data_IF_721472821741
#
_entry.id   IF_721472821741
#
_cell.length_a   1.000
_cell.length_b   1.000
_cell.length_c   1.000
_cell.angle_alpha   90.00
_cell.angle_beta   90.00
_cell.angle_gamma   90.00
#
_symmetry.space_group_name_H-M   'P 1'
#
loop_
_entity.id
_entity.type
_entity.pdbx_description
1 polymer ?
#
# COMPACT_ATOMS: atom_id res chain seq x y z
N UNK A 1 30.11 -4.79 -13.52
CA UNK A 1 30.29 -3.18 -13.92
C UNK A 1 31.76 -3.45 -14.45
N UNK A 2 33.16 -3.39 -13.55
CA UNK A 2 34.00 -2.79 -14.93
C UNK A 2 34.67 -3.82 -15.61
N UNK A 3 34.49 -4.78 -15.09
CA UNK A 3 34.40 -6.32 -16.60
C UNK A 3 33.69 -6.39 -17.27
N UNK A 4 32.15 -5.74 -17.15
CA UNK A 4 30.87 -6.24 -18.23
C UNK A 4 31.03 -7.40 -18.00
N UNK A 5 30.99 -8.73 -17.11
CA UNK A 5 30.59 -10.02 -16.39
C UNK A 5 29.26 -9.81 -16.33
N UNK A 6 28.23 -10.97 -17.13
CA UNK A 6 26.82 -11.00 -16.70
C UNK A 6 27.05 -12.38 -15.86
N UNK A 7 26.67 -11.48 -14.83
CA UNK A 7 26.19 -12.92 -14.02
C UNK A 7 24.49 -12.51 -14.17
N UNK A 8 24.18 -14.17 -14.50
CA UNK A 8 22.80 -14.68 -14.43
C UNK A 8 21.92 -14.28 -12.73
N UNK A 9 20.77 -13.48 -12.68
CA UNK A 9 20.12 -13.67 -11.35
C UNK A 9 18.99 -14.64 -11.25
N UNK A 10 19.45 -16.01 -10.84
CA UNK A 10 18.02 -16.57 -11.08
C UNK A 10 16.70 -16.40 -10.23
N UNK A 11 17.02 -15.50 -8.96
CA UNK A 11 15.66 -14.82 -8.77
C UNK A 11 14.70 -13.84 -8.79
N UNK A 12 15.78 -13.35 -10.06
CA UNK A 12 15.18 -11.79 -10.85
C UNK A 12 14.16 -11.63 -10.44
N UNK A 13 12.83 -12.37 -11.56
CA UNK A 13 11.52 -12.45 -11.51
C UNK A 13 10.97 -12.65 -10.08
N UNK A 14 11.34 -13.89 -8.96
CA UNK A 14 10.67 -13.52 -8.06
C UNK A 14 10.97 -12.29 -7.22
N UNK A 15 12.09 -11.65 -7.30
CA UNK A 15 12.52 -9.89 -6.86
C UNK A 15 11.59 -9.31 -7.77
N UNK A 16 11.38 -8.87 -8.76
CA UNK A 16 10.15 -8.14 -8.77
C UNK A 16 9.09 -8.48 -8.87
N UNK A 17 8.43 -9.45 -8.50
CA UNK A 17 7.01 -10.18 -8.25
C UNK A 17 6.66 -9.71 -7.21
N UNK A 18 7.55 -10.22 -5.72
CA UNK A 18 7.27 -9.91 -4.09
C UNK A 18 8.58 -8.89 -3.46
N UNK A 19 9.00 -8.21 -4.43
CA UNK A 19 9.14 -6.91 -4.12
C UNK A 19 9.33 -6.12 -4.99
N UNK A 20 8.34 -5.43 -5.54
CA UNK A 20 8.39 -4.71 -6.49
C UNK A 20 8.84 -3.22 -5.96
N UNK A 21 8.19 -2.99 -5.07
CA UNK A 21 8.96 -1.49 -4.73
C UNK A 21 10.48 -1.02 -3.62
N UNK A 22 11.15 -2.41 -3.49
CA UNK A 22 12.67 -2.46 -3.33
C UNK A 22 13.52 -2.59 -4.74
N UNK A 23 12.35 -2.95 -5.76
CA UNK A 23 13.21 -2.87 -6.86
C UNK A 23 13.27 -1.24 -7.43
N UNK A 24 12.13 -1.07 -7.48
CA UNK A 24 11.59 0.38 -7.95
C UNK A 24 12.57 1.51 -7.33
N UNK A 25 12.56 1.70 -5.99
CA UNK A 25 13.54 2.48 -5.46
C UNK A 25 15.26 2.41 -5.53
N UNK A 26 15.75 0.68 -5.77
CA UNK A 26 16.82 0.64 -6.68
C UNK A 26 17.13 0.89 -7.56
N UNK A 27 16.22 0.82 -8.66
CA UNK A 27 16.21 1.46 -9.85
C UNK A 27 15.74 2.64 -10.02
N UNK A 28 15.62 3.58 -9.23
CA UNK A 28 15.41 5.49 -9.12
C UNK A 28 16.27 5.75 -8.83
N UNK A 29 17.37 4.88 -7.57
CA UNK A 29 18.57 5.21 -7.08
C UNK A 29 19.79 5.12 -7.96
N UNK A 30 19.73 3.83 -8.65
CA UNK A 30 20.64 3.36 -10.05
C UNK A 30 20.55 4.25 -11.20
N UNK A 31 19.33 4.98 -11.76
CA UNK A 31 19.28 5.48 -12.73
C UNK A 31 19.69 7.64 -13.06
N UNK A 32 19.67 7.32 -11.52
CA UNK A 32 20.34 9.37 -11.27
C UNK A 32 21.78 9.02 -11.29
N UNK A 33 22.31 7.80 -10.41
CA UNK A 33 23.54 7.49 -10.60
C UNK A 33 24.05 8.14 -11.68
N UNK A 34 23.62 7.05 -12.77
CA UNK A 34 24.23 6.91 -14.36
C UNK A 34 24.27 7.81 -14.55
N UNK A 35 23.93 9.37 -14.02
CA UNK A 35 23.97 10.57 -14.89
C UNK A 35 25.41 10.83 -14.67
N UNK A 36 26.31 10.11 -13.08
CA UNK A 36 27.70 10.59 -13.30
C UNK A 36 28.51 9.49 -13.47
N UNK A 37 28.55 8.28 -14.00
CA UNK A 37 29.57 7.15 -14.24
C UNK A 37 28.68 6.78 -15.98
N UNK A 38 30.21 6.23 -17.12
CA UNK A 38 29.54 5.95 -17.85
C UNK A 38 29.28 4.20 -18.06
N UNK A 39 29.27 3.88 -16.46
CA UNK A 39 28.70 1.94 -16.09
C UNK A 39 26.99 2.00 -15.93
N UNK A 40 26.81 1.23 -17.00
CA UNK A 40 25.27 0.99 -16.59
C UNK A 40 25.57 -0.21 -15.82
N UNK A 41 24.26 -0.42 -14.67
CA UNK A 41 23.93 -1.93 -14.30
C UNK A 41 22.70 -2.39 -14.97
N UNK A 42 23.10 -4.07 -14.91
CA UNK A 42 22.35 -4.66 -15.36
C UNK A 42 21.16 -5.02 -14.68
N UNK A 43 19.95 -5.74 -15.16
CA UNK A 43 18.72 -5.67 -14.41
C UNK A 43 19.04 -7.15 -13.52
N UNK A 44 20.35 -7.89 -13.39
CA UNK A 44 20.80 -8.75 -12.57
C UNK A 44 20.91 -8.21 -11.71
N UNK A 45 22.14 -7.35 -12.16
CA UNK A 45 22.96 -6.34 -10.81
C UNK A 45 22.15 -5.83 -10.24
N UNK A 46 20.90 -5.23 -10.41
CA UNK A 46 19.79 -4.43 -9.98
C UNK A 46 19.23 -5.63 -8.58
N UNK A 47 19.00 -6.80 -9.22
CA UNK A 47 18.07 -7.53 -8.83
C UNK A 47 19.33 -8.18 -7.09
N UNK A 48 20.46 -8.03 -7.41
CA UNK A 48 21.65 -8.81 -6.32
C UNK A 48 21.49 -7.01 -5.32
N UNK A 49 21.12 -5.76 -5.55
CA UNK A 49 21.67 -4.85 -5.14
C UNK A 49 19.95 -4.73 -3.82
N UNK A 50 18.91 -5.04 -4.54
CA UNK A 50 17.25 -5.02 -4.32
C UNK A 50 17.38 -6.19 -3.36
N UNK A 51 18.26 -7.16 -2.92
CA UNK A 51 18.27 -7.93 -1.94
C UNK A 51 18.93 -7.37 -0.91
N UNK A 52 19.85 -6.60 -0.99
CA UNK A 52 20.47 -5.64 -0.20
C UNK A 52 19.86 -4.53 0.57
N UNK A 53 19.32 -3.76 -0.36
CA UNK A 53 18.65 -3.15 0.02
C UNK A 53 17.58 -2.81 0.77
N UNK A 54 16.20 -4.11 0.25
CA UNK A 54 14.89 -5.06 0.79
C UNK A 54 15.55 -4.92 1.99
N UNK A 55 16.45 -5.47 2.75
CA UNK A 55 16.70 -5.88 4.19
C UNK A 55 16.88 -4.83 4.72
N UNK A 56 17.04 -3.40 4.30
CA UNK A 56 17.23 -2.39 4.83
C UNK A 56 15.87 -1.45 4.74
N UNK A 57 15.47 -1.61 4.17
CA UNK A 57 13.49 -0.90 3.58
C UNK A 57 13.02 -2.04 4.95
N UNK A 58 12.76 -3.04 4.75
CA UNK A 58 12.12 -4.11 5.44
C UNK A 58 12.52 -3.62 7.41
N UNK A 59 13.77 -3.55 7.35
CA UNK A 59 14.42 -2.83 8.93
C UNK A 59 13.50 -1.64 9.28
N UNK A 60 13.47 -0.40 8.09
CA UNK A 60 13.09 0.58 8.52
C UNK A 60 11.86 1.20 8.94
N UNK A 61 10.54 -0.07 7.95
CA UNK A 61 9.22 -0.36 8.27
C UNK A 61 8.69 0.36 9.39
N UNK A 62 9.68 0.12 10.63
CA UNK A 62 9.08 0.58 11.87
C UNK A 62 9.55 2.27 11.59
N UNK A 63 8.43 2.81 11.28
CA UNK A 63 8.46 4.17 10.97
C UNK A 63 7.04 4.72 12.18
N UNK A 64 7.91 5.51 13.05
CA UNK A 64 7.15 6.78 13.94
C UNK A 64 5.74 6.66 13.48
N UNK A 65 4.84 6.85 14.34
CA UNK A 65 3.43 6.96 14.10
C UNK A 65 3.03 7.96 13.74
N UNK A 66 2.84 8.54 12.79
CA UNK A 66 2.01 9.41 12.49
C UNK A 66 0.50 9.99 12.98
N UNK A 67 0.15 8.64 13.66
CA UNK A 67 -1.64 8.53 14.22
C UNK A 67 -1.34 8.11 15.69
N UNK A 68 -1.78 8.75 16.21
CA UNK A 68 -2.20 8.12 17.83
C UNK A 68 -3.57 8.20 18.61
N UNK A 69 -3.68 6.79 18.20
CA UNK A 69 -5.42 6.58 18.56
C UNK A 69 -5.39 6.46 19.96
N UNK A 70 -6.39 7.24 20.15
CA UNK A 70 -6.76 7.53 21.60
C UNK A 70 -7.65 6.67 22.11
N UNK A 71 -7.84 5.90 23.42
CA UNK A 71 -8.44 4.81 23.80
C UNK A 71 -8.88 5.11 25.25
N UNK A 72 -10.20 4.18 25.52
CA UNK A 72 -10.38 3.98 26.82
C UNK A 72 -10.12 2.59 27.00
N UNK A 73 -9.71 2.42 28.14
CA UNK A 73 -9.55 1.41 29.10
C UNK A 73 -10.32 0.86 29.98
N UNK A 74 -11.21 -0.17 30.12
CA UNK A 74 -12.57 -0.50 30.45
C UNK A 74 -11.94 -1.77 31.36
N UNK A 75 -12.21 -1.56 32.67
CA UNK A 75 -11.16 -2.77 32.91
C UNK A 75 -11.71 -2.81 34.92
N UNK A 76 -12.34 -3.70 35.04
CA UNK A 76 -13.29 -4.06 36.41
C UNK A 76 -11.69 -4.24 37.68
N UNK A 77 -10.55 -5.27 36.89
CA UNK A 77 -9.66 -6.15 37.78
C UNK A 77 -8.74 -4.72 38.60
N UNK A 78 -8.32 -5.04 39.27
CA UNK A 78 -7.87 -4.07 40.50
C UNK A 78 -6.61 -3.43 39.48
N UNK A 79 -5.81 -2.98 40.44
CA UNK A 79 -4.76 -1.79 39.69
C UNK A 79 -3.73 -2.85 38.93
N UNK A 80 -3.23 -3.90 39.37
CA UNK A 80 -2.25 -4.48 38.63
C UNK A 80 -2.53 -5.10 37.50
N UNK A 81 -4.11 -5.97 37.18
CA UNK A 81 -4.40 -6.10 36.52
C UNK A 81 -4.27 -4.93 35.07
N UNK A 82 -4.57 -3.45 35.19
CA UNK A 82 -4.64 -1.90 34.31
C UNK A 82 -3.48 -2.03 33.84
N UNK A 83 -2.51 -2.03 34.65
CA UNK A 83 -1.09 -2.10 34.20
C UNK A 83 -0.35 -3.24 33.45
N UNK A 84 -0.82 -4.48 33.71
CA UNK A 84 0.02 -5.12 32.76
C UNK A 84 -0.82 -5.21 31.35
N UNK A 85 -2.17 -4.64 31.24
CA UNK A 85 -3.06 -4.61 30.02
C UNK A 85 -2.04 -3.73 29.58
N UNK A 86 -2.00 -2.04 29.90
CA UNK A 86 -0.90 -1.04 29.44
C UNK A 86 0.19 -1.24 29.39
N UNK A 87 0.85 -1.68 29.59
CA UNK A 87 2.46 -2.54 29.72
C UNK A 87 2.23 -2.95 28.37
N UNK A 88 1.97 -4.27 27.74
CA UNK A 88 1.23 -5.32 26.84
C UNK A 88 0.73 -4.33 25.41
N UNK A 89 0.06 -3.31 25.77
CA UNK A 89 -0.08 -2.02 24.63
C UNK A 89 0.63 -1.28 24.27
N UNK A 90 1.67 -0.68 25.36
CA UNK A 90 2.62 -0.03 25.26
C UNK A 90 3.95 -0.99 24.42
N UNK A 91 4.27 -1.95 24.66
CA UNK A 91 5.05 -3.04 24.09
C UNK A 91 4.96 -3.39 23.00
N UNK A 92 3.74 -3.36 22.38
CA UNK A 92 3.36 -3.87 20.71
C UNK A 92 2.79 -2.90 20.19
N UNK A 93 1.86 -1.87 20.88
CA UNK A 93 1.50 -0.56 20.11
C UNK A 93 2.05 0.59 20.77
N UNK A 94 3.31 0.85 21.06
CA UNK A 94 3.45 2.39 21.46
C UNK A 94 3.29 3.52 21.22
N UNK A 95 2.52 3.68 19.82
CA UNK A 95 1.50 4.53 19.18
C UNK A 95 0.50 4.90 20.10
N UNK A 96 -0.42 4.63 20.53
CA UNK A 96 -1.67 4.13 21.32
C UNK A 96 -2.05 4.64 22.61
N UNK A 97 -2.78 5.64 22.66
CA UNK A 97 -2.77 6.17 23.89
C UNK A 97 -3.80 5.93 24.38
N UNK A 98 -3.73 5.41 25.60
CA UNK A 98 -4.60 5.41 26.66
C UNK A 98 -5.49 6.55 27.63
N UNK A 99 -6.06 7.37 26.98
CA UNK A 99 -6.53 8.60 27.26
C UNK A 99 -7.63 8.52 29.02
N UNK A 100 -8.34 7.50 29.23
CA UNK A 100 -8.74 6.72 30.79
C UNK A 100 -8.62 5.69 30.99
N UNK A 101 -8.24 5.32 31.84
CA UNK A 101 -9.40 3.58 32.92
C UNK A 101 -10.88 3.95 33.34
N UNK A 102 -11.82 3.34 32.60
CA UNK A 102 -13.06 3.31 33.72
C UNK A 102 -13.34 1.75 34.34
N UNK A 103 -14.12 1.74 35.13
CA UNK A 103 -15.02 1.01 35.52
C UNK A 103 -15.84 0.42 34.49
N UNK A 104 -16.53 -1.14 34.79
CA UNK A 104 -17.38 -1.23 33.51
C UNK A 104 -18.86 -0.72 33.83
N UNK A 105 -18.91 -0.17 35.05
CA UNK A 105 -20.61 0.22 35.21
C UNK A 105 -20.11 1.65 35.10
N UNK A 106 -18.67 2.21 35.04
CA UNK A 106 -19.32 3.66 34.35
C UNK A 106 -18.89 3.60 33.03
N UNK A 107 -18.56 2.27 32.33
CA UNK A 107 -18.57 2.77 30.71
C UNK A 107 -20.16 2.78 30.49
N UNK A 108 -20.67 1.85 31.10
CA UNK A 108 -22.29 1.32 31.22
C UNK A 108 -23.23 2.37 31.35
N UNK A 109 -23.30 3.95 31.93
CA UNK A 109 -23.48 4.62 32.17
C UNK A 109 -23.11 5.67 30.80
N UNK A 110 -22.28 5.35 30.05
CA UNK A 110 -21.90 6.48 29.59
C UNK A 110 -23.04 6.64 27.82
N UNK A 111 -23.47 7.84 27.75
CA UNK A 111 -23.88 7.69 26.52
C UNK A 111 -23.62 7.85 25.30
N UNK A 112 -22.36 8.11 24.97
CA UNK A 112 -21.23 8.55 24.03
C UNK A 112 -19.68 8.09 24.64
N UNK A 113 -18.76 7.65 23.42
CA UNK A 113 -17.53 7.19 23.78
C UNK A 113 -17.02 8.36 22.25
N UNK A 114 -15.97 9.40 23.48
CA UNK A 114 -15.30 10.02 22.30
C UNK A 114 -14.27 10.14 21.50
N UNK A 115 -13.37 8.87 22.48
CA UNK A 115 -11.85 7.99 22.27
C UNK A 115 -12.17 7.39 20.75
N UNK A 116 -11.17 6.91 19.98
CA UNK A 116 -11.45 5.98 18.65
C UNK A 116 -11.86 4.77 18.63
N UNK A 117 -11.52 4.07 19.82
CA UNK A 117 -12.20 2.73 20.25
C UNK A 117 -12.18 2.11 21.77
N UNK A 118 -12.66 1.45 22.14
CA UNK A 118 -12.64 0.78 23.62
C UNK A 118 -11.62 -0.53 23.64
N UNK A 119 -10.91 -0.34 24.40
CA UNK A 119 -10.53 -1.92 24.79
C UNK A 119 -11.13 -2.06 26.52
N UNK A 120 -11.91 -3.27 26.40
CA UNK A 120 -12.08 -3.83 27.63
C UNK A 120 -11.77 -5.31 28.08
N UNK A 121 -11.29 -5.50 28.96
CA UNK A 121 -10.75 -6.88 29.66
C UNK A 121 -12.43 -7.83 30.11
N UNK A 122 -13.14 -7.21 30.06
CA UNK A 122 -14.84 -7.55 30.14
C UNK A 122 -15.52 -8.06 28.56
N UNK A 123 -16.47 -8.83 28.21
CA UNK A 123 -17.00 -8.15 27.36
C UNK A 123 -18.08 -6.87 27.43
N UNK A 124 -18.53 -6.34 26.64
CA UNK A 124 -19.00 -5.11 27.00
C UNK A 124 -19.81 -4.82 25.31
N UNK A 125 -21.12 -3.94 25.95
CA UNK A 125 -21.73 -3.88 24.35
C UNK A 125 -21.28 -2.84 23.81
N UNK A 126 -20.81 -2.78 22.28
CA UNK A 126 -20.96 -1.29 21.66
C UNK A 126 -21.34 -0.41 21.98
N UNK A 127 -20.72 1.07 21.82
CA UNK A 127 -21.87 2.01 21.87
C UNK A 127 -21.50 2.66 20.46
N UNK A 128 -21.34 3.74 20.00
CA UNK A 128 -20.72 4.66 18.92
C UNK A 128 -19.56 4.03 18.24
N UNK A 129 -18.81 3.33 18.80
CA UNK A 129 -17.33 2.81 18.76
C UNK A 129 -17.03 1.45 18.73
N UNK A 130 -16.15 0.78 18.23
CA UNK A 130 -15.88 -0.49 18.48
C UNK A 130 -14.91 -0.51 19.32
N UNK A 131 -15.20 -1.76 20.35
CA UNK A 131 -14.55 -2.66 21.15
C UNK A 131 -13.78 -3.42 21.13
N UNK A 132 -12.65 -3.83 21.43
CA UNK A 132 -11.91 -4.86 21.80
C UNK A 132 -11.66 -5.36 22.68
N UNK A 133 -12.23 -6.81 23.16
CA UNK A 133 -12.13 -7.76 24.08
C UNK A 133 -10.85 -8.12 24.74
N UNK A 134 -9.55 -7.57 25.32
CA UNK A 134 -8.35 -8.01 25.30
C UNK A 134 -8.06 -8.38 27.13
N UNK A 135 -7.60 -10.01 26.96
CA UNK A 135 -7.35 -10.44 28.28
C UNK A 135 -6.05 -9.88 28.72
N UNK A 136 -5.47 -9.77 30.28
CA UNK A 136 -3.98 -9.28 30.79
C UNK A 136 -3.10 -10.06 30.19
N UNK A 137 -3.30 -10.98 29.30
CA UNK A 137 -2.60 -12.27 28.92
C UNK A 137 -3.47 -12.27 27.53
N UNK A 138 -3.25 -11.47 26.52
CA UNK A 138 -3.87 -11.53 25.37
C UNK A 138 -3.10 -12.47 24.40
N UNK A 139 -3.99 -13.36 23.47
CA UNK A 139 -3.44 -14.01 22.95
C UNK A 139 -3.28 -13.34 21.38
N UNK A 140 -2.23 -14.27 20.17
CA UNK A 140 -2.12 -13.44 19.29
C UNK A 140 -3.44 -12.74 19.10
N UNK A 141 -4.41 -13.50 18.59
CA UNK A 141 -5.69 -13.29 17.50
C UNK A 141 -6.03 -11.81 18.66
N UNK A 142 -6.22 -11.79 19.91
CA UNK A 142 -6.73 -10.78 20.61
C UNK A 142 -5.52 -9.45 20.16
N UNK A 143 -4.34 -9.42 19.95
CA UNK A 143 -3.70 -8.63 19.44
C UNK A 143 -3.78 -8.35 18.32
N UNK A 144 -3.64 -9.08 16.98
CA UNK A 144 -4.35 -8.89 15.69
C UNK A 144 -5.28 -7.77 15.85
N UNK A 145 -6.59 -8.39 16.66
CA UNK A 145 -8.20 -7.71 16.68
C UNK A 145 -7.56 -6.30 17.28
N UNK A 146 -6.93 -5.84 18.07
CA UNK A 146 -6.21 -4.77 18.30
C UNK A 146 -5.44 -3.72 17.08
N UNK A 147 -4.62 -4.84 16.54
CA UNK A 147 -4.04 -3.97 15.46
C UNK A 147 -4.67 -3.59 14.52
N UNK A 148 -5.63 -4.16 14.17
CA UNK A 148 -6.58 -3.82 12.99
C UNK A 148 -7.47 -2.05 13.29
N UNK A 149 -7.42 -1.82 14.85
CA UNK A 149 -8.31 -0.74 15.12
C UNK A 149 -6.67 0.40 15.61
N UNK A 150 -5.62 -0.41 15.69
CA UNK A 150 -4.53 0.38 16.04
C UNK A 150 -3.46 1.25 14.46
N UNK A 151 -3.95 0.40 13.52
CA UNK A 151 -3.29 0.66 12.50
C UNK A 151 -3.73 0.58 11.01
N UNK A 152 -5.51 1.39 11.31
CA UNK A 152 -6.54 1.21 10.23
C UNK A 152 -5.58 2.01 9.08
N UNK A 153 -5.12 3.56 9.57
CA UNK A 153 -4.00 4.10 8.06
C UNK A 153 -3.05 3.30 7.54
N UNK A 154 -3.00 2.13 7.89
CA UNK A 154 -1.97 1.16 7.30
C UNK A 154 -2.94 -0.24 6.84
N UNK A 155 -3.50 0.01 7.03
CA UNK A 155 -4.77 -1.51 6.77
C UNK A 155 -4.88 -1.32 5.11
N UNK A 156 -5.18 -2.54 4.38
CA UNK A 156 -5.03 -2.10 3.06
C UNK A 156 -6.43 -1.74 2.61
N UNK A 157 -8.00 -1.76 3.30
CA UNK A 157 -8.99 -0.56 3.05
C UNK A 157 -8.92 0.40 2.99
N UNK A 158 -8.86 1.00 4.17
CA UNK A 158 -8.27 2.26 4.39
C UNK A 158 -7.41 3.12 2.76
N UNK A 159 -6.09 2.24 2.68
CA UNK A 159 -5.23 2.85 1.36
C UNK A 159 -6.24 2.65 -0.18
N UNK A 160 -7.00 1.65 -0.03
CA UNK A 160 -8.17 2.01 -1.39
C UNK A 160 -8.75 3.29 -0.91
N UNK A 161 -9.27 3.33 0.04
CA UNK A 161 -10.50 4.48 0.44
C UNK A 161 -9.63 6.35 0.45
N UNK A 162 -8.64 6.49 0.64
CA UNK A 162 -7.56 7.55 0.74
C UNK A 162 -6.95 7.68 -0.88
N UNK A 163 -6.63 6.83 -1.67
CA UNK A 163 -5.80 6.63 -2.95
C UNK A 163 -6.62 6.13 -4.03
N UNK A 164 -7.85 5.54 -4.39
CA UNK A 164 -8.90 5.43 -4.99
C UNK A 164 -9.70 6.29 -5.17
N UNK A 165 -10.17 6.47 -6.40
CA UNK A 165 -11.75 7.22 -6.38
C UNK A 165 -12.31 7.28 -7.76
N UNK A 166 -13.72 7.68 -7.70
CA UNK A 166 -14.45 7.40 -8.90
C UNK A 166 -14.27 8.44 -9.77
N UNK A 167 -13.30 9.42 -9.89
CA UNK A 167 -13.01 10.46 -10.97
C UNK A 167 -12.02 9.83 -11.67
N UNK A 168 -10.89 9.06 -10.89
CA UNK A 168 -9.72 8.00 -11.18
C UNK A 168 -10.37 6.72 -11.97
N UNK A 169 -11.57 6.56 -12.63
CA UNK A 169 -11.65 5.22 -12.30
C UNK A 169 -12.37 5.06 -13.92
N UNK A 170 -11.57 4.42 -14.78
CA UNK A 170 -12.09 4.49 -16.17
C UNK A 170 -12.01 2.34 -16.33
N UNK A 171 -13.05 2.82 -18.06
CA UNK A 171 -13.10 1.81 -18.69
C UNK A 171 -12.93 1.93 -20.15
N UNK A 172 -11.76 1.50 -20.50
CA UNK A 172 -11.23 1.29 -22.25
C UNK A 172 -11.85 0.42 -22.99
N UNK A 173 -12.88 1.04 -23.35
CA UNK A 173 -13.57 0.18 -24.45
C UNK A 173 -13.08 0.19 -25.93
N UNK A 174 -12.04 0.95 -25.99
CA UNK A 174 -11.18 1.28 -27.76
C UNK A 174 -10.27 0.66 -27.70
N UNK A 175 -9.58 0.71 -28.91
CA UNK A 175 -8.02 0.14 -28.95
C UNK A 175 -7.20 1.03 -28.25
N UNK A 176 -6.39 0.82 -27.55
CA UNK A 176 -5.11 2.22 -27.24
C UNK A 176 -4.03 1.39 -26.64
N UNK A 177 -2.60 2.33 -27.65
CA UNK A 177 -1.75 2.28 -27.31
C UNK A 177 -1.41 2.41 -25.82
N UNK A 178 0.17 1.76 -25.60
CA UNK A 178 0.38 2.29 -23.80
C UNK A 178 0.81 3.54 -23.71
N UNK A 179 1.35 4.44 -24.98
CA UNK A 179 1.96 5.71 -25.19
C UNK A 179 0.78 7.03 -25.12
N UNK A 180 -0.29 6.46 -26.01
CA UNK A 180 -1.66 7.15 -25.64
C UNK A 180 -2.40 6.87 -24.61
N UNK A 181 -2.16 5.70 -23.38
CA UNK A 181 -2.81 5.54 -22.48
C UNK A 181 -2.00 6.24 -21.55
N UNK A 182 -0.78 6.59 -21.45
CA UNK A 182 0.09 7.58 -20.79
C UNK A 182 -0.20 9.20 -21.11
N UNK A 183 -0.24 9.18 -22.26
CA UNK A 183 -0.41 10.70 -22.50
C UNK A 183 -1.66 11.07 -22.05
N UNK A 184 -2.70 10.31 -22.41
CA UNK A 184 -4.50 10.32 -21.83
C UNK A 184 -4.25 10.67 -20.04
N UNK A 185 -3.92 9.59 -19.56
CA UNK A 185 -3.91 9.67 -18.04
C UNK A 185 -2.69 10.91 -17.22
N UNK A 186 -1.80 11.13 -17.74
CA UNK A 186 -0.81 11.96 -17.38
C UNK A 186 -1.61 13.56 -17.50
N UNK A 187 -1.82 13.62 -19.01
CA UNK A 187 -2.87 15.34 -18.69
C UNK A 187 -3.94 15.71 -17.88
N UNK A 188 -4.70 14.30 -17.79
CA UNK A 188 -5.15 14.42 -16.54
C UNK A 188 -4.93 14.89 -15.09
N UNK A 189 -4.18 14.33 -14.99
CA UNK A 189 -2.99 14.64 -13.66
C UNK A 189 -2.84 15.64 -13.53
N UNK A 190 -2.10 16.26 -14.60
CA UNK A 190 -1.67 17.75 -14.43
C UNK A 190 -3.11 18.64 -14.67
N UNK A 191 -3.60 18.78 -15.74
CA UNK A 191 -4.69 20.03 -15.35
C UNK A 191 -5.61 19.81 -14.01
N UNK A 192 -5.82 18.36 -13.41
CA UNK A 192 -6.67 18.32 -11.84
C UNK A 192 -5.29 18.59 -10.91
N UNK A 193 -4.20 19.13 -11.32
CA UNK A 193 -2.66 19.45 -10.43
C UNK A 193 -1.80 18.24 -9.61
N UNK A 194 -2.38 17.37 -9.65
CA UNK A 194 -1.55 15.99 -9.12
C UNK A 194 -0.12 16.26 -9.30
N UNK A 195 0.21 16.17 -10.75
CA UNK A 195 1.42 16.28 -11.53
C UNK A 195 1.98 17.72 -11.85
N UNK A 196 3.21 18.16 -12.20
CA UNK A 196 3.87 18.75 -13.12
C UNK A 196 4.39 18.39 -14.57
N UNK A 197 4.66 19.25 -15.26
CA UNK A 197 4.84 18.37 -16.90
C UNK A 197 5.94 17.57 -17.16
N UNK A 198 7.01 17.30 -16.16
CA UNK A 198 8.17 16.83 -15.83
C UNK A 198 7.32 14.90 -15.44
N UNK A 199 6.09 15.09 -15.51
CA UNK A 199 5.55 13.55 -14.78
C UNK A 199 5.07 12.75 -16.32
N UNK A 200 4.87 12.96 -17.42
CA UNK A 200 4.61 12.04 -18.44
C UNK A 200 5.74 11.53 -19.13
N UNK A 201 7.08 12.79 -19.29
CA UNK A 201 8.46 11.83 -19.89
C UNK A 201 8.90 11.12 -19.01
N UNK A 202 8.42 11.04 -17.42
CA UNK A 202 9.62 10.32 -16.36
C UNK A 202 8.67 9.28 -16.43
N UNK A 203 7.56 8.83 -16.44
CA UNK A 203 6.43 7.58 -16.93
C UNK A 203 7.19 6.67 -18.10
N UNK A 204 7.00 7.31 -19.09
CA UNK A 204 7.51 6.91 -20.46
C UNK A 204 9.22 5.98 -19.81
N UNK A 205 9.58 7.22 -19.35
CA UNK A 205 11.47 6.92 -19.03
C UNK A 205 11.28 5.33 -18.07
N UNK A 206 10.49 5.34 -17.39
CA UNK A 206 10.54 4.38 -16.06
C UNK A 206 10.15 3.37 -17.32
N UNK A 207 9.15 2.92 -18.29
CA UNK A 207 8.56 2.23 -18.55
C UNK A 207 9.54 1.73 -19.37
N UNK A 208 10.46 2.37 -19.93
CA UNK A 208 11.07 2.05 -21.52
C UNK A 208 12.82 1.26 -20.88
N UNK A 209 13.18 1.37 -19.15
CA UNK A 209 14.16 1.13 -18.74
C UNK A 209 13.71 -0.40 -17.46
N UNK A 210 12.38 -0.86 -17.42
CA UNK A 210 11.93 -2.30 -17.53
C UNK A 210 10.34 -1.87 -17.19
N UNK A 211 9.76 -2.91 -17.78
CA UNK A 211 8.80 -3.08 -18.01
C UNK A 211 7.90 -3.22 -16.74
N UNK A 212 7.10 -2.23 -16.71
CA UNK A 212 5.96 -2.25 -15.20
C UNK A 212 4.94 -3.58 -15.44
N UNK A 213 4.71 -4.08 -16.10
CA UNK A 213 3.91 -5.32 -16.29
C UNK A 213 4.39 -6.31 -14.65
N UNK A 214 3.34 -6.08 -13.67
CA UNK A 214 3.73 -7.22 -12.62
C UNK A 214 3.59 -8.78 -12.78
N UNK A 215 2.26 -8.98 -13.65
CA UNK A 215 2.19 -10.22 -14.14
C UNK A 215 0.84 -10.24 -13.70
N UNK A 216 0.26 -11.59 -14.91
CA UNK A 216 -1.69 -11.80 -14.88
C UNK A 216 -2.33 -10.85 -15.76
N UNK A 217 -1.52 -9.80 -16.53
CA UNK A 217 -2.02 -9.23 -17.18
C UNK A 217 -2.36 -7.60 -16.50
N UNK A 218 -1.49 -7.84 -15.13
CA UNK A 218 -1.28 -6.27 -14.41
C UNK A 218 -0.40 -5.43 -14.52
N UNK A 219 -0.72 -4.09 -15.02
CA UNK A 219 0.08 -3.50 -15.04
C UNK A 219 0.23 -2.03 -14.24
N UNK A 220 1.74 -1.62 -13.75
CA UNK A 220 1.83 -0.75 -12.31
C UNK A 220 2.71 0.60 -13.14
N UNK A 221 2.10 1.77 -13.84
CA UNK A 221 3.31 2.63 -14.40
C UNK A 221 3.14 3.46 -13.77
N UNK A 222 4.45 4.08 -13.15
CA UNK A 222 4.86 5.20 -12.79
C UNK A 222 5.88 5.94 -12.85
N UNK A 223 6.00 7.25 -12.39
CA UNK A 223 7.28 7.90 -12.75
C UNK A 223 8.69 7.20 -11.86
N UNK A 224 9.62 7.55 -12.48
CA UNK A 224 11.42 7.34 -12.02
C UNK A 224 10.98 8.89 -10.13
N UNK A 225 11.24 8.13 -9.34
CA UNK A 225 10.84 9.60 -8.29
C UNK A 225 9.58 9.81 -8.20
N UNK A 226 9.30 10.08 -7.12
CA UNK A 226 8.35 11.01 -6.26
C UNK A 226 7.98 12.57 -7.13
N UNK A 227 7.51 12.33 -7.95
CA UNK A 227 7.37 13.73 -9.13
C UNK A 227 5.57 14.25 -8.65
N UNK A 228 5.24 13.69 -7.92
CA UNK A 228 3.61 13.92 -7.93
C UNK A 228 3.54 14.94 -6.41
N UNK A 229 2.78 15.99 -6.81
CA UNK A 229 2.20 16.92 -5.72
C UNK A 229 1.34 16.48 -4.43
N UNK A 230 0.43 15.07 -5.37
CA UNK A 230 -0.47 14.61 -4.21
C UNK A 230 -0.38 12.88 -4.86
N UNK A 231 -0.97 12.36 -4.07
CA UNK A 231 -0.79 10.85 -3.84
C UNK A 231 -2.15 10.74 -4.80
N UNK A 232 -2.56 9.77 -5.72
CA UNK A 232 -2.91 8.57 -6.55
C UNK A 232 -3.08 8.11 -7.55
N UNK A 233 -4.17 6.90 -7.54
CA UNK A 233 -4.06 5.69 -8.27
C UNK A 233 -5.28 6.09 -8.90
N UNK A 234 -4.79 5.87 -10.41
CA UNK A 234 -5.72 6.05 -11.40
C UNK A 234 -5.69 4.57 -12.06
N UNK A 235 -6.64 3.79 -12.10
CA UNK A 235 -7.37 2.31 -12.00
C UNK A 235 -8.29 2.56 -13.62
N UNK A 236 -7.16 1.94 -14.10
CA UNK A 236 -8.06 1.37 -15.89
C UNK A 236 -8.02 0.20 -16.44
N UNK A 237 -9.60 0.20 -16.62
CA UNK A 237 -9.45 -1.23 -17.08
C UNK A 237 -9.98 -1.29 -18.53
N UNK A 238 -9.39 -2.46 -19.15
CA UNK A 238 -8.95 -2.76 -20.69
C UNK A 238 -9.29 -4.45 -21.19
N UNK A 239 -10.88 -4.43 -21.57
CA UNK A 239 -11.37 -5.57 -21.32
C UNK A 239 -10.71 -5.98 -22.58
N UNK A 240 -10.34 -5.56 -24.04
CA UNK A 240 -9.49 -5.57 -25.36
C UNK A 240 -8.41 -6.24 -25.08
N UNK A 241 -7.15 -5.36 -23.88
CA UNK A 241 -6.18 -5.30 -23.50
C UNK A 241 -5.30 -4.20 -23.97
N UNK A 242 -4.21 -3.73 -23.78
CA UNK A 242 -3.25 -3.13 -24.52
C UNK A 242 -1.99 -3.79 -24.31
N UNK A 243 -1.35 -3.65 -25.81
CA UNK A 243 0.52 -4.42 -26.02
C UNK A 243 0.92 -3.56 -24.95
N UNK A 244 1.82 -4.23 -24.16
CA UNK A 244 2.77 -3.72 -23.10
C UNK A 244 4.23 -4.44 -23.27
N UNK A 245 4.64 -5.03 -24.64
CA UNK A 245 5.61 -5.01 -25.26
C UNK A 245 5.70 -6.62 -24.74
N UNK A 246 6.92 -7.21 -25.34
CA UNK A 246 7.66 -8.67 -25.68
C UNK A 246 6.52 -9.81 -25.45
N UNK A 247 5.05 -9.22 -25.93
CA UNK A 247 3.76 -10.11 -26.73
C UNK A 247 3.13 -10.43 -25.54
N UNK A 248 3.21 -9.57 -24.30
CA UNK A 248 2.34 -9.13 -23.07
C UNK A 248 1.58 -8.40 -23.14
N UNK A 249 0.37 -8.80 -22.46
CA UNK A 249 -0.67 -7.74 -22.67
C UNK A 249 -1.52 -7.73 -21.34
N UNK A 250 -1.30 -5.89 -20.99
CA UNK A 250 -2.23 -5.58 -19.66
C UNK A 250 -3.54 -5.14 -20.20
N UNK A 251 -4.47 -5.63 -19.10
CA UNK A 251 -5.56 -5.71 -19.02
C UNK A 251 -6.53 -4.71 -17.33
N UNK A 252 -5.87 -4.57 -16.63
CA UNK A 252 -5.95 -3.83 -15.41
C UNK A 252 -4.66 -3.14 -15.08
N UNK A 253 -4.68 -1.83 -15.41
CA UNK A 253 -3.52 -1.05 -15.32
C UNK A 253 -3.90 -0.02 -13.67
N UNK A 254 -3.25 -0.21 -13.44
CA UNK A 254 -3.04 1.07 -12.01
C UNK A 254 -2.06 2.54 -11.98
N UNK A 255 -2.04 3.30 -12.71
CA UNK A 255 -0.88 4.55 -12.64
C UNK A 255 -0.90 4.66 -12.18
N UNK A 256 0.22 4.82 -10.78
CA UNK A 256 0.71 5.36 -9.73
C UNK A 256 1.18 7.08 -9.77
N UNK A 257 0.53 8.10 -9.38
CA UNK A 257 1.30 9.13 -8.85
C UNK A 257 1.58 9.56 -7.34
N UNK A 258 2.79 8.89 -7.00
CA UNK A 258 2.76 9.08 -5.76
C UNK A 258 3.68 10.47 -5.40
N UNK A 259 3.48 10.74 -4.43
CA UNK A 259 3.86 12.52 -4.00
C UNK A 259 4.76 11.93 -2.46
N UNK A 260 6.09 12.81 -2.41
CA UNK A 260 6.78 12.64 -1.02
C UNK A 260 6.16 12.28 0.35
N UNK A 261 5.11 13.23 0.73
CA UNK A 261 4.75 13.27 1.95
C UNK A 261 3.83 11.73 2.38
N UNK A 262 3.35 11.30 1.25
CA UNK A 262 2.52 9.91 1.00
C UNK A 262 3.69 8.68 0.76
N UNK A 263 4.43 8.87 0.27
CA UNK A 263 5.31 7.84 -0.06
C UNK A 263 5.44 6.50 0.86
N UNK A 264 5.48 7.03 2.07
CA UNK A 264 5.74 5.55 3.28
C UNK A 264 4.32 5.26 3.16
N UNK A 265 3.05 5.62 2.92
CA UNK A 265 1.99 4.79 3.38
C UNK A 265 1.45 4.42 1.13
N UNK A 266 2.34 5.03 0.39
CA UNK A 266 2.70 4.60 -1.08
C UNK A 266 2.84 3.32 -1.28
N UNK A 267 3.82 3.22 -0.17
CA UNK A 267 4.76 1.39 0.07
C UNK A 267 3.38 0.33 0.10
N UNK A 268 2.48 0.76 1.45
CA UNK A 268 1.17 -0.47 1.83
C UNK A 268 0.31 -0.53 0.35
N UNK A 269 0.51 0.29 -1.00
CA UNK A 269 -0.47 0.34 -1.87
C UNK A 269 -0.02 -0.63 -2.60
N UNK A 270 1.48 -1.02 -3.17
CA UNK A 270 2.40 -1.93 -3.98
C UNK A 270 1.51 -3.18 -2.87
N UNK A 271 2.08 -3.35 -1.62
CA UNK A 271 0.90 -4.81 -1.32
C UNK A 271 -0.50 -4.89 -1.85
N UNK A 272 -0.71 -3.97 -1.97
CA UNK A 272 -2.42 -4.17 -2.74
C UNK A 272 -2.49 -5.16 -4.01
N UNK A 273 -1.24 -4.40 -4.68
CA UNK A 273 -1.21 -5.06 -6.31
C UNK A 273 -0.40 -6.42 -6.06
N UNK A 274 0.14 -6.56 -5.30
CA UNK A 274 1.01 -7.60 -4.92
C UNK A 274 -0.08 -8.91 -4.82
N UNK A 275 -0.78 -8.39 -3.70
CA UNK A 275 -1.86 -9.06 -3.25
C UNK A 275 -3.31 -9.64 -4.59
N UNK A 276 -3.29 -8.79 -5.48
CA UNK A 276 -4.73 -8.70 -6.52
C UNK A 276 -3.72 -9.74 -7.16
N UNK A 277 -1.92 -9.69 -7.77
CA UNK A 277 -1.54 -11.05 -8.54
C UNK A 277 -1.58 -12.36 -7.76
N UNK A 278 -1.07 -12.09 -6.42
CA UNK A 278 -1.12 -13.67 -5.58
C UNK A 278 -2.69 -14.51 -5.62
N UNK A 279 -3.80 -13.37 -5.46
CA UNK A 279 -5.00 -13.75 -5.72
C UNK A 279 -5.56 -14.16 -6.93
N UNK A 280 -4.61 -13.82 -8.01
CA UNK A 280 -5.20 -13.73 -9.53
C UNK A 280 -6.61 -13.38 -9.26
N UNK A 281 -6.71 -12.06 -9.13
CA UNK A 281 -7.75 -11.42 -9.59
C UNK A 281 -7.96 -10.34 -10.53
N UNK A 282 -7.62 -10.45 -11.59
CA UNK A 282 -7.45 -9.95 -12.70
C UNK A 282 -9.00 -9.69 -13.57
N UNK A 283 -9.25 -11.48 -13.59
CA UNK A 283 -10.50 -11.30 -14.43
C UNK A 283 -11.65 -11.10 -13.72
N UNK A 284 -12.03 -10.83 -12.37
CA UNK A 284 -12.48 -10.50 -11.52
C UNK A 284 -12.87 -8.84 -11.33
N UNK A 285 -11.73 -8.32 -10.81
CA UNK A 285 -11.25 -6.78 -11.54
C UNK A 285 -11.74 -6.45 -12.63
N UNK A 286 -11.48 -6.88 -13.65
CA UNK A 286 -11.53 -6.53 -15.40
C UNK A 286 -13.16 -6.91 -15.34
N UNK A 287 -13.99 -7.15 -14.82
CA UNK A 287 -15.52 -7.75 -14.73
C UNK A 287 -16.21 -6.73 -14.49
N UNK A 288 -15.36 -5.56 -13.64
CA UNK A 288 -16.61 -4.63 -12.85
C UNK A 288 -16.57 -3.41 -14.33
N UNK A 289 -17.94 -2.64 -13.82
CA UNK A 289 -18.38 -1.82 -14.86
C UNK A 289 -18.16 -0.38 -14.36
N UNK A 290 -18.08 -0.40 -12.96
CA UNK A 290 -17.98 1.20 -12.24
C UNK A 290 -16.54 1.15 -11.52
N UNK A 291 -16.96 2.17 -10.52
CA UNK A 291 -15.70 2.18 -9.48
C UNK A 291 -16.26 1.35 -8.19
N UNK A 292 -17.46 1.17 -7.37
CA UNK A 292 -18.32 0.66 -6.67
C UNK A 292 -17.89 -0.84 -6.85
N UNK A 293 -18.05 -1.18 -7.48
CA UNK A 293 -18.06 -2.86 -8.44
C UNK A 293 -16.61 -3.12 -7.79
N UNK A 294 -15.60 -2.31 -8.83
CA UNK A 294 -14.42 -2.11 -8.09
C UNK A 294 -14.18 -2.51 -7.12
N UNK A 295 -14.69 -1.71 -6.77
CA UNK A 295 -14.18 -1.02 -4.50
C UNK A 295 -14.58 -2.15 -4.35
N UNK A 296 -15.80 -2.89 -4.57
CA UNK A 296 -16.05 -4.05 -3.62
C UNK A 296 -15.65 -5.38 -4.05
N UNK A 297 -15.05 -5.48 -4.92
CA UNK A 297 -13.74 -6.88 -5.59
C UNK A 297 -12.75 -6.75 -4.85
N UNK A 298 -12.10 -5.47 -5.60
CA UNK A 298 -10.84 -5.01 -4.20
C UNK A 298 -10.72 -5.55 -2.62
N UNK A 299 -11.83 -4.84 -2.34
CA UNK A 299 -11.88 -5.37 -0.83
C UNK A 299 -12.10 -6.60 -0.58
N UNK A 300 -12.92 -7.65 -1.50
CA UNK A 300 -12.90 -9.15 -1.07
C UNK A 300 -11.79 -9.67 -1.04
N UNK A 301 -10.45 -8.93 -2.16
CA UNK A 301 -9.43 -9.86 -2.44
C UNK A 301 -8.71 -9.48 -1.07
N UNK A 302 -8.66 -8.42 -0.68
CA UNK A 302 -7.74 -8.19 0.52
C UNK A 302 -8.23 -8.80 1.72
N UNK A 303 -9.23 -9.38 1.66
CA UNK A 303 -10.22 -9.81 3.25
C UNK A 303 -10.05 -11.39 3.20
N UNK A 304 -9.60 -11.79 1.97
CA UNK A 304 -9.27 -13.19 1.73
C UNK A 304 -8.00 -13.79 2.91
N UNK A 305 -7.23 -13.29 3.70
CA UNK A 305 -5.95 -13.20 4.31
C UNK A 305 -6.43 -14.23 5.94
#
# INVERSE_FOLDING_TARGET
MKYQINIPNPLLTNIKQHYPMAYDVTLAAVSSWGKYTPYTLSENEIGYLVLHIGVGLERHYNIGYERHPQVMLVCDTGNSTVRMIQAQIARKYPQLVVTRTVSLRDYEILPHIDEDFVISNARVSEKNKPVVVMSPFPTEYQLEQLGKLVLVDRTKPYMLEKFFDANHFMVVNEPLTQEQLFRRVCAQLEQEGYVGEDFYPSVVEREAIVSTLLGEGIALPHSLGLLAKKTVVVTLLAPQGIDWGDGEMAHVIFLLAISKSDYEEAMAIYELFVTFVRERSMSRLLGSSDFASFKAVALDCLSRI
#
